data_IF_903633873313
#
_entry.id   IF_903633873313
#
_cell.length_a   1.000
_cell.length_b   1.000
_cell.length_c   1.000
_cell.angle_alpha   90.00
_cell.angle_beta   90.00
_cell.angle_gamma   90.00
#
_symmetry.space_group_name_H-M   'P 1'
#
loop_
_entity.id
_entity.type
_entity.pdbx_description
1 polymer ?
#
# COMPACT_ATOMS: atom_id res chain seq x y z
N UNK A 1 -13.82 32.36 -11.92
CA UNK A 1 -14.04 32.17 -10.67
C UNK A 1 -15.29 31.74 -10.06
N UNK A 2 -15.69 30.52 -9.95
CA UNK A 2 -16.55 30.46 -9.17
C UNK A 2 -16.99 29.92 -7.74
N UNK A 3 -17.69 31.11 -7.27
CA UNK A 3 -17.81 31.00 -5.69
C UNK A 3 -18.47 30.11 -5.76
N UNK A 4 -17.66 29.27 -4.90
CA UNK A 4 -18.12 27.68 -4.16
C UNK A 4 -18.70 28.32 -2.91
N UNK A 5 -19.90 28.33 -2.70
CA UNK A 5 -20.91 29.28 -1.49
C UNK A 5 -20.70 27.59 -0.80
N UNK A 6 -20.58 27.95 0.37
CA UNK A 6 -20.33 26.35 0.98
C UNK A 6 -21.31 26.50 1.84
N UNK A 7 -22.29 25.29 1.93
CA UNK A 7 -23.20 25.11 2.43
C UNK A 7 -23.32 24.15 3.90
N UNK A 8 -23.70 24.61 4.83
CA UNK A 8 -23.33 24.62 6.41
C UNK A 8 -24.26 23.00 6.67
N UNK A 9 -23.04 22.16 6.68
CA UNK A 9 -23.93 21.24 7.32
C UNK A 9 -24.07 20.78 8.81
N UNK A 10 -25.04 20.00 9.01
CA UNK A 10 -25.44 19.87 10.67
C UNK A 10 -26.54 18.69 10.71
N UNK A 11 -25.60 17.72 12.04
CA UNK A 11 -26.20 16.57 11.80
C UNK A 11 -26.34 16.01 13.61
N UNK A 12 -26.09 17.38 14.39
CA UNK A 12 -26.33 17.52 15.63
C UNK A 12 -27.39 16.90 16.39
N UNK A 13 -28.38 16.72 15.64
CA UNK A 13 -30.15 16.11 15.90
C UNK A 13 -30.84 17.52 16.82
N UNK A 14 -30.62 19.23 17.36
CA UNK A 14 -31.04 20.20 17.63
C UNK A 14 -31.84 20.74 16.38
N UNK A 15 -32.35 19.91 15.23
CA UNK A 15 -32.49 20.45 14.17
C UNK A 15 -32.96 19.39 13.47
N UNK A 16 -33.86 19.87 12.07
CA UNK A 16 -33.83 19.29 10.85
C UNK A 16 -32.14 19.05 10.26
N UNK A 17 -32.35 17.55 9.79
CA UNK A 17 -31.03 16.78 9.46
C UNK A 17 -30.72 18.23 7.99
N UNK A 18 -29.47 18.46 8.10
CA UNK A 18 -28.93 19.14 6.82
C UNK A 18 -27.70 18.59 6.31
N UNK A 19 -27.63 17.43 5.94
CA UNK A 19 -26.68 16.63 4.90
C UNK A 19 -26.91 16.29 3.73
N UNK A 20 -26.16 15.69 2.84
CA UNK A 20 -26.49 15.78 1.16
C UNK A 20 -27.42 14.47 1.20
N UNK A 21 -28.36 15.48 0.13
CA UNK A 21 -29.92 14.47 -0.15
C UNK A 21 -31.14 14.87 0.60
N UNK A 22 -30.88 15.76 0.98
CA UNK A 22 -31.78 16.34 2.60
C UNK A 22 -31.93 17.76 2.41
N UNK A 23 -32.74 18.74 2.79
CA UNK A 23 -33.68 20.06 2.77
C UNK A 23 -32.53 20.71 1.98
N UNK A 24 -32.87 19.88 0.86
CA UNK A 24 -32.54 20.60 -0.95
C UNK A 24 -30.98 20.90 -0.93
N UNK A 25 -29.97 20.08 0.12
CA UNK A 25 -29.27 19.58 -0.25
C UNK A 25 -28.61 18.99 -1.39
N UNK A 26 -27.93 19.06 -2.43
CA UNK A 26 -27.50 18.59 -3.59
C UNK A 26 -26.79 16.93 -3.15
N UNK A 27 -27.06 15.63 -3.45
CA UNK A 27 -26.53 14.18 -3.02
C UNK A 27 -24.94 14.38 -3.23
N UNK A 28 -24.34 15.08 -4.27
CA UNK A 28 -22.85 15.16 -4.35
C UNK A 28 -22.60 16.34 -4.01
N UNK A 29 -22.90 16.87 -3.36
CA UNK A 29 -22.49 18.15 -2.41
C UNK A 29 -21.65 17.26 -1.23
N UNK A 30 -20.18 17.68 -1.52
CA UNK A 30 -18.77 17.53 -0.88
C UNK A 30 -18.24 18.84 -0.37
N UNK A 31 -17.84 18.85 1.49
CA UNK A 31 -17.36 19.90 2.05
C UNK A 31 -15.31 19.99 1.14
N UNK A 32 -14.71 20.73 1.23
CA UNK A 32 -13.42 20.94 0.78
C UNK A 32 -12.32 20.14 1.63
N UNK A 33 -11.75 19.25 0.85
CA UNK A 33 -10.84 18.43 1.43
C UNK A 33 -10.69 18.69 3.28
N UNK A 34 -10.28 20.08 3.72
CA UNK A 34 -9.71 19.84 4.52
C UNK A 34 -10.82 19.74 5.84
N UNK A 35 -12.25 20.02 5.40
CA UNK A 35 -13.15 19.96 5.85
C UNK A 35 -14.40 18.68 5.90
N UNK A 36 -13.68 17.88 5.30
CA UNK A 36 -14.38 16.55 5.27
C UNK A 36 -13.29 15.43 5.99
N UNK A 37 -14.20 14.30 5.76
CA UNK A 37 -13.41 12.87 5.79
C UNK A 37 -12.70 12.32 4.72
N UNK A 38 -11.72 12.33 4.64
CA UNK A 38 -11.00 11.73 3.44
C UNK A 38 -11.69 10.44 2.98
N UNK A 39 -11.45 10.19 1.36
CA UNK A 39 -12.41 8.85 1.46
C UNK A 39 -11.56 7.95 0.31
N UNK A 40 -11.39 6.72 -0.04
CA UNK A 40 -10.61 6.18 -1.31
C UNK A 40 -10.94 6.55 -2.91
N UNK A 41 -12.18 7.39 -3.21
CA UNK A 41 -12.51 7.70 -4.40
C UNK A 41 -11.74 8.78 -5.25
N UNK A 42 -11.35 9.89 -4.68
CA UNK A 42 -11.11 10.20 -5.14
C UNK A 42 -9.72 11.56 -5.05
N UNK A 43 -9.70 11.09 -3.55
CA UNK A 43 -8.54 12.01 -3.21
C UNK A 43 -7.46 11.54 -2.03
N UNK A 44 -7.38 10.10 -1.87
CA UNK A 44 -6.46 9.11 -1.43
C UNK A 44 -5.46 9.06 -2.47
N UNK A 45 -4.29 9.77 -1.53
CA UNK A 45 -2.97 9.37 -1.87
C UNK A 45 -1.73 9.05 -1.20
N UNK A 46 -1.16 7.60 -1.12
CA UNK A 46 -0.03 7.06 -0.23
C UNK A 46 0.85 8.56 -0.62
N UNK A 47 0.88 9.34 0.62
CA UNK A 47 2.36 10.29 1.09
C UNK A 47 2.59 10.14 2.12
N UNK A 48 4.11 9.89 2.24
CA UNK A 48 4.90 9.60 0.87
C UNK A 48 4.23 8.32 0.29
N UNK A 49 4.41 8.59 -1.23
CA UNK A 49 4.22 7.18 -2.03
C UNK A 49 5.62 6.43 -1.75
N UNK A 50 5.43 5.31 -2.12
CA UNK A 50 6.49 4.38 -2.23
C UNK A 50 7.30 4.33 -2.88
N UNK A 51 8.38 4.42 -2.95
CA UNK A 51 9.77 4.61 -3.49
C UNK A 51 9.62 3.82 -4.78
N UNK A 52 10.34 4.37 -5.92
CA UNK A 52 10.64 3.07 -6.87
C UNK A 52 11.43 2.04 -6.62
N UNK A 53 12.41 1.97 -5.74
CA UNK A 53 13.51 1.15 -4.78
C UNK A 53 12.34 0.12 -3.83
N UNK A 54 11.35 0.62 -3.04
CA UNK A 54 10.73 -0.25 -2.44
C UNK A 54 9.86 -1.20 -3.51
N UNK A 55 9.28 -0.47 -4.41
CA UNK A 55 8.42 -1.20 -4.91
C UNK A 55 9.16 -2.42 -5.77
N UNK A 56 10.39 -2.30 -6.12
CA UNK A 56 11.46 -3.49 -6.86
C UNK A 56 11.67 -4.57 -5.71
N UNK A 57 11.90 -4.24 -4.47
CA UNK A 57 11.87 -4.74 -3.48
C UNK A 57 10.79 -5.69 -3.45
N UNK A 58 9.61 -5.20 -3.56
CA UNK A 58 8.01 -5.97 -3.01
C UNK A 58 7.92 -6.65 -3.87
N UNK A 59 8.64 -6.45 -5.20
CA UNK A 59 8.17 -7.16 -6.27
C UNK A 59 9.17 -8.00 -6.72
N UNK A 60 10.52 -8.22 -6.36
CA UNK A 60 11.18 -9.04 -5.74
C UNK A 60 10.82 -10.48 -4.99
N UNK A 61 9.96 -9.73 -4.09
CA UNK A 61 9.64 -10.79 -2.74
C UNK A 61 8.51 -11.90 -3.06
N UNK A 62 7.41 -10.60 -3.64
CA UNK A 62 6.46 -11.51 -5.00
C UNK A 62 6.99 -12.74 -5.99
N UNK A 63 7.94 -12.50 -6.50
CA UNK A 63 8.53 -13.23 -7.71
C UNK A 63 9.43 -14.59 -6.78
N UNK A 64 9.76 -14.27 -5.58
CA UNK A 64 10.29 -15.84 -4.66
C UNK A 64 9.31 -15.87 -3.97
N UNK A 65 7.98 -15.85 -3.94
CA UNK A 65 7.38 -16.06 -2.99
C UNK A 65 6.15 -17.20 -3.59
N UNK A 66 6.09 -16.68 -4.60
CA UNK A 66 5.56 -17.10 -5.99
C UNK A 66 6.32 -18.77 -6.49
N UNK A 67 7.54 -18.93 -6.29
CA UNK A 67 8.13 -20.21 -6.40
C UNK A 67 7.57 -21.24 -5.29
N UNK A 68 6.94 -22.52 -5.82
CA UNK A 68 7.08 -24.19 -5.20
C UNK A 68 8.08 -24.14 -4.17
N UNK A 69 7.60 -24.19 -2.93
CA UNK A 69 8.58 -24.75 -1.75
C UNK A 69 10.20 -23.46 -1.59
N UNK A 70 9.43 -22.46 -1.49
CA UNK A 70 10.22 -20.76 -1.91
C UNK A 70 11.00 -20.78 -0.69
N UNK A 71 10.07 -21.36 0.76
CA UNK A 71 10.27 -21.11 2.38
C UNK A 71 11.02 -22.12 2.22
N UNK A 72 11.46 -23.50 1.53
CA UNK A 72 12.43 -24.14 1.84
C UNK A 72 13.80 -23.81 1.07
N UNK A 73 13.76 -23.52 0.24
CA UNK A 73 14.54 -23.07 -0.87
C UNK A 73 15.50 -22.31 -0.27
N UNK A 74 14.80 -21.18 0.63
CA UNK A 74 15.26 -19.27 1.29
C UNK A 74 16.67 -19.41 2.08
N UNK A 75 16.59 -20.61 2.30
CA UNK A 75 17.87 -21.37 3.03
C UNK A 75 19.23 -21.79 2.66
N UNK A 76 18.85 -22.32 1.51
CA UNK A 76 20.03 -22.61 0.30
C UNK A 76 20.80 -21.71 -0.28
N UNK A 77 22.20 -21.77 -0.23
CA UNK A 77 22.85 -20.46 -1.08
C UNK A 77 22.64 -20.81 -3.00
N UNK A 78 22.38 -22.19 -3.23
CA UNK A 78 22.68 -22.25 -4.69
C UNK A 78 21.32 -21.69 -5.20
N UNK A 79 19.93 -21.66 -4.06
CA UNK A 79 18.74 -20.89 -4.95
C UNK A 79 19.05 -19.77 -4.66
N UNK A 80 19.71 -18.74 -3.48
CA UNK A 80 19.70 -17.61 -3.29
C UNK A 80 20.15 -16.96 -3.59
N UNK A 81 21.70 -17.25 -4.11
CA UNK A 81 22.35 -16.79 -5.31
C UNK A 81 21.75 -16.86 -6.95
N UNK A 82 20.97 -17.81 -7.29
CA UNK A 82 20.47 -17.62 -8.76
C UNK A 82 18.93 -16.62 -8.66
N UNK A 83 18.75 -16.64 -7.31
CA UNK A 83 17.67 -15.35 -7.00
C UNK A 83 18.16 -14.07 -7.01
N UNK A 84 19.41 -13.93 -6.23
CA UNK A 84 20.18 -12.46 -6.50
C UNK A 84 20.66 -12.34 -7.45
N UNK A 85 21.31 -13.01 -8.55
CA UNK A 85 21.86 -12.61 -9.70
C UNK A 85 20.81 -12.50 -10.95
N UNK A 86 19.61 -12.79 -10.54
CA UNK A 86 18.08 -12.60 -11.27
C UNK A 86 17.72 -10.70 -11.01
N UNK A 87 17.65 -10.99 -9.80
CA UNK A 87 17.04 -9.85 -8.99
C UNK A 87 18.25 -7.97 -9.69
N UNK A 88 19.58 -8.17 -9.63
CA UNK A 88 20.33 -7.02 -10.05
C UNK A 88 19.99 -7.45 -11.50
N UNK A 89 20.25 -8.81 -12.04
CA UNK A 89 19.93 -8.50 -13.51
C UNK A 89 18.65 -7.64 -14.23
N UNK A 90 16.96 -7.79 -13.56
CA UNK A 90 16.10 -7.39 -13.55
C UNK A 90 15.53 -5.89 -12.72
N UNK A 91 16.33 -5.73 -11.89
CA UNK A 91 16.11 -4.43 -11.57
C UNK A 91 17.75 -3.34 -11.62
N UNK A 92 17.86 -2.44 -11.78
CA UNK A 92 18.97 -1.41 -11.66
C UNK A 92 18.83 -0.49 -10.38
N UNK A 93 17.21 -0.99 -9.81
CA UNK A 93 16.99 -0.14 -8.56
C UNK A 93 17.69 -0.85 -7.14
N UNK A 94 17.85 -2.32 -7.28
CA UNK A 94 18.53 -3.46 -6.58
C UNK A 94 19.97 -2.95 -6.00
N UNK A 95 20.01 -2.54 -5.18
CA UNK A 95 21.24 -2.89 -4.40
C UNK A 95 21.32 -4.20 -3.27
N UNK A 96 22.95 -3.66 -2.63
CA UNK A 96 22.89 -4.90 -1.49
C UNK A 96 22.58 -4.73 -0.32
N UNK A 97 22.00 -3.53 -0.12
CA UNK A 97 21.10 -2.90 1.08
C UNK A 97 20.04 -3.63 0.61
N UNK A 98 19.60 -3.19 0.00
CA UNK A 98 17.87 -3.54 -0.91
C UNK A 98 17.61 -5.23 -0.74
N UNK A 99 18.77 -5.70 -1.37
CA UNK A 99 18.53 -7.25 -1.28
C UNK A 99 19.30 -7.87 0.15
N UNK A 100 19.73 -7.96 1.24
CA UNK A 100 19.94 -8.09 1.92
C UNK A 100 18.74 -8.21 2.90
N UNK A 101 17.86 -6.51 2.80
CA UNK A 101 16.81 -6.53 3.36
C UNK A 101 16.09 -7.93 2.71
N UNK A 102 15.52 -7.74 1.46
CA UNK A 102 14.58 -8.86 1.35
C UNK A 102 15.47 -10.32 1.63
N UNK A 103 16.28 -10.45 1.84
CA UNK A 103 16.79 -11.61 2.27
C UNK A 103 16.10 -12.13 3.28
N UNK A 104 16.47 -11.24 4.46
CA UNK A 104 16.07 -11.15 5.67
C UNK A 104 14.81 -11.17 5.89
N UNK A 105 13.73 -10.52 5.17
CA UNK A 105 12.48 -10.51 5.50
C UNK A 105 12.09 -12.03 5.03
N UNK A 106 12.30 -12.57 3.96
CA UNK A 106 12.18 -13.67 3.52
C UNK A 106 12.09 -14.57 4.20
N UNK A 107 13.63 -14.86 4.83
CA UNK A 107 14.15 -15.87 5.83
C UNK A 107 13.06 -15.58 7.17
N UNK A 108 12.85 -14.55 8.06
CA UNK A 108 11.89 -14.65 8.95
C UNK A 108 10.76 -14.59 8.50
N UNK A 109 9.87 -14.70 7.47
CA UNK A 109 9.15 -14.97 6.96
C UNK A 109 8.80 -16.45 6.51
N UNK A 110 10.04 -17.22 6.18
CA UNK A 110 9.60 -18.48 6.09
C UNK A 110 10.14 -18.91 7.53
N UNK A 111 10.85 -18.69 8.44
CA UNK A 111 10.61 -19.37 9.87
C UNK A 111 9.57 -19.56 10.46
N UNK A 112 8.15 -18.03 10.66
CA UNK A 112 7.49 -17.72 10.81
C UNK A 112 6.18 -18.71 9.62
N UNK A 113 6.40 -19.12 8.78
CA UNK A 113 5.68 -20.28 8.12
C UNK A 113 5.64 -21.26 8.83
N UNK A 114 6.46 -21.81 8.96
CA UNK A 114 7.07 -23.03 9.29
C UNK A 114 6.78 -23.54 10.80
N UNK A 115 6.90 -22.52 11.79
CA UNK A 115 6.23 -22.64 12.99
C UNK A 115 4.56 -22.54 13.03
N UNK A 116 3.99 -21.39 12.31
CA UNK A 116 3.00 -21.61 12.65
C UNK A 116 1.82 -21.72 11.56
N UNK A 117 2.07 -22.57 10.52
CA UNK A 117 1.30 -23.21 9.27
C UNK A 117 0.40 -22.69 8.74
N UNK A 118 0.75 -21.26 8.78
CA UNK A 118 -0.50 -20.09 8.35
C UNK A 118 -0.16 -19.55 7.01
#
# INVERSE_FOLDING_TARGET
>A
MEIHTTIPLDNSGRGPLRVPGFHGIPIHYELKPEARFAHGEREWRQMPAVTAREQAMVDLINKVTDKPGWHLKIFKDEFVDKWRDKAFKTSSLMSEKAWSWCLSELRDKAIFFRETQH
#
